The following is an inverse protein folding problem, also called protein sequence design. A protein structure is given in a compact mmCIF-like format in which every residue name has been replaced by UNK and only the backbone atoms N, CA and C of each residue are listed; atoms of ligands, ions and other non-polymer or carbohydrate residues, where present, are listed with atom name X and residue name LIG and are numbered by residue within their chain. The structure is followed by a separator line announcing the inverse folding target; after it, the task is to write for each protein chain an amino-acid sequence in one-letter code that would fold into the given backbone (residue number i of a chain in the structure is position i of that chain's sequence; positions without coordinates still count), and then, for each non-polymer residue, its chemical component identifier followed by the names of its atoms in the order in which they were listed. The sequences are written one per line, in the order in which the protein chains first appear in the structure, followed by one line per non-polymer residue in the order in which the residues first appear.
data_IF_923709161140
#
_entry.id   IF_923709161140
#
_cell.length_a   1.000
_cell.length_b   1.000
_cell.length_c   1.000
_cell.angle_alpha   90.00
_cell.angle_beta   90.00
_cell.angle_gamma   90.00
#
_symmetry.space_group_name_H-M   'P 1'
#
loop_
_entity.id
_entity.type
_entity.pdbx_description
1 polymer ?
#
# COMPACT_ATOMS: atom_id res chain seq x y z
N UNK A 1 -23.97 31.53 13.42
CA UNK A 1 -22.41 30.78 13.23
C UNK A 1 -21.14 31.56 12.95
N UNK A 2 -20.25 31.12 13.47
CA UNK A 2 -18.82 31.88 13.24
C UNK A 2 -18.09 31.33 12.24
N UNK A 3 -17.77 32.34 11.71
CA UNK A 3 -16.83 31.64 10.83
C UNK A 3 -15.43 30.74 10.74
N UNK A 4 -15.67 29.92 12.11
CA UNK A 4 -14.79 29.26 12.53
C UNK A 4 -15.44 27.57 12.82
N UNK A 5 -16.98 28.23 13.14
CA UNK A 5 -17.12 27.00 12.94
C UNK A 5 -17.65 26.36 11.80
N UNK A 6 -18.45 27.57 10.73
CA UNK A 6 -18.62 26.74 9.45
C UNK A 6 -17.20 25.98 8.71
N UNK A 7 -15.65 26.49 9.60
CA UNK A 7 -15.04 25.66 8.52
C UNK A 7 -14.59 24.22 9.15
N UNK A 8 -15.02 24.05 10.50
CA UNK A 8 -14.74 23.42 11.44
C UNK A 8 -15.86 22.46 10.59
N UNK A 9 -16.77 22.39 10.50
CA UNK A 9 -18.06 21.29 9.77
C UNK A 9 -17.89 20.87 8.11
N UNK A 10 -16.83 21.95 7.44
CA UNK A 10 -16.28 21.76 6.02
C UNK A 10 -15.21 20.93 6.23
N UNK A 11 -14.36 21.24 7.08
CA UNK A 11 -13.31 20.04 7.01
C UNK A 11 -13.91 18.67 7.70
N UNK A 12 -14.68 18.39 8.55
CA UNK A 12 -15.41 17.36 9.09
C UNK A 12 -16.31 16.70 7.99
N UNK A 13 -16.97 17.39 7.06
CA UNK A 13 -17.60 16.83 5.96
C UNK A 13 -16.95 16.07 5.09
N UNK A 14 -15.54 17.17 4.55
CA UNK A 14 -14.65 16.31 4.24
C UNK A 14 -13.47 15.25 4.33
N UNK A 15 -13.65 15.32 5.48
CA UNK A 15 -13.08 13.93 5.89
C UNK A 15 -13.70 13.05 6.03
N UNK A 16 -15.30 12.81 6.57
CA UNK A 16 -16.05 11.68 6.00
C UNK A 16 -16.64 11.47 4.88
N UNK A 17 -16.38 12.55 3.76
CA UNK A 17 -16.38 12.10 2.59
C UNK A 17 -15.23 11.38 2.13
N UNK A 18 -14.32 11.53 2.16
CA UNK A 18 -13.02 10.70 2.08
C UNK A 18 -12.75 9.41 2.40
N UNK A 19 -13.42 9.16 3.89
CA UNK A 19 -13.48 7.96 4.47
C UNK A 19 -14.47 7.49 3.54
N UNK A 20 -15.39 7.68 3.43
CA UNK A 20 -16.82 7.34 2.49
C UNK A 20 -16.17 6.49 1.17
N UNK A 21 -15.49 7.63 0.38
CA UNK A 21 -14.77 7.46 -0.98
C UNK A 21 -13.93 5.77 -0.55
N UNK A 22 -13.23 6.04 0.36
CA UNK A 22 -12.11 5.36 0.45
C UNK A 22 -12.49 3.64 0.66
N UNK A 23 -13.17 3.99 1.83
CA UNK A 23 -14.51 2.63 2.22
C UNK A 23 -15.50 1.78 0.61
N UNK A 24 -15.81 2.77 0.20
CA UNK A 24 -16.19 2.60 -1.44
C UNK A 24 -15.41 2.08 -2.30
N UNK A 25 -14.33 2.48 -2.34
CA UNK A 25 -13.52 2.02 -3.22
C UNK A 25 -12.76 0.59 -2.74
N UNK A 26 -12.42 0.32 -2.14
CA UNK A 26 -12.15 -1.16 -1.01
C UNK A 26 -13.48 -1.89 -1.34
N UNK A 27 -14.45 -1.38 -1.42
CA UNK A 27 -15.61 -2.90 -1.82
C UNK A 27 -15.73 -2.60 -3.50
N UNK A 28 -15.67 -1.87 -4.01
CA UNK A 28 -15.00 -2.16 -5.22
C UNK A 28 -14.34 -2.91 -5.66
N UNK A 29 -13.31 -2.60 -5.54
CA UNK A 29 -11.86 -3.53 -5.47
C UNK A 29 -12.12 -5.03 -5.05
N UNK A 30 -12.89 -5.04 -4.29
CA UNK A 30 -13.12 -6.49 -3.77
C UNK A 30 -14.53 -7.12 -4.30
N UNK A 31 -15.15 -6.67 -5.20
CA UNK A 31 -15.70 -6.98 -6.27
C UNK A 31 -15.28 -7.25 -7.45
N UNK A 32 -14.68 -6.22 -8.24
CA UNK A 32 -13.74 -6.65 -9.08
C UNK A 32 -13.01 -8.02 -9.20
N UNK A 33 -12.55 -8.42 -7.88
CA UNK A 33 -11.34 -9.45 -7.67
C UNK A 33 -12.30 -10.54 -7.98
N UNK A 34 -13.48 -10.38 -6.99
CA UNK A 34 -14.48 -11.64 -7.21
C UNK A 34 -15.01 -12.04 -8.52
N UNK A 35 -15.04 -10.92 -9.49
CA UNK A 35 -15.57 -11.08 -10.79
C UNK A 35 -14.48 -11.43 -11.35
N UNK A 36 -13.02 -11.44 -11.53
CA UNK A 36 -11.94 -12.98 -11.69
C UNK A 36 -12.04 -13.80 -11.85
N UNK A 37 -13.01 -14.63 -11.37
CA UNK A 37 -13.71 -16.24 -10.89
C UNK A 37 -12.22 -17.04 -9.86
N UNK A 38 -13.18 -18.57 -10.16
CA UNK A 38 -12.34 -18.90 -9.35
C UNK A 38 -10.96 -19.39 -9.12
N UNK A 39 -10.31 -19.47 -10.62
CA UNK A 39 -9.31 -19.53 -11.30
C UNK A 39 -8.37 -18.72 -10.76
N UNK A 40 -8.64 -17.86 -10.58
CA UNK A 40 -7.51 -16.42 -10.47
C UNK A 40 -7.96 -16.51 -8.88
N UNK A 41 -8.46 -16.87 -8.01
CA UNK A 41 -8.46 -17.23 -6.69
C UNK A 41 -7.36 -18.14 -6.33
N UNK A 42 -7.76 -19.62 -6.80
CA UNK A 42 -6.59 -20.33 -6.89
C UNK A 42 -5.54 -20.39 -7.01
N UNK A 43 -5.19 -19.78 -8.16
CA UNK A 43 -3.48 -18.69 -8.86
C UNK A 43 -2.75 -18.15 -7.83
N UNK A 44 -3.76 -17.57 -6.99
CA UNK A 44 -3.13 -16.07 -5.66
C UNK A 44 -2.82 -17.28 -4.91
N UNK A 45 -4.07 -18.02 -4.35
CA UNK A 45 -3.40 -18.37 -2.64
C UNK A 45 -2.68 -19.67 -3.20
N UNK A 46 -2.45 -19.89 -4.14
CA UNK A 46 -1.30 -20.92 -4.49
C UNK A 46 0.37 -20.83 -4.42
N UNK A 47 0.71 -19.48 -5.24
CA UNK A 47 1.48 -18.93 -5.47
C UNK A 47 2.01 -17.79 -4.29
N UNK A 48 1.00 -17.59 -3.44
CA UNK A 48 0.93 -17.03 -2.00
C UNK A 48 1.39 -17.49 -0.61
N UNK A 49 0.96 -18.85 -1.44
CA UNK A 49 1.40 -20.15 0.02
C UNK A 49 2.65 -20.40 0.21
N UNK A 50 3.91 -20.12 -0.34
CA UNK A 50 4.86 -19.85 -0.34
C UNK A 50 5.28 -18.39 0.33
N UNK A 51 5.45 -17.91 1.31
CA UNK A 51 5.85 -16.86 2.23
C UNK A 51 7.27 -15.73 1.84
N UNK A 52 7.90 -16.51 0.90
CA UNK A 52 8.81 -15.53 0.30
C UNK A 52 8.47 -15.11 -1.12
N UNK A 53 7.63 -15.80 -1.64
CA UNK A 53 7.20 -15.56 -2.77
C UNK A 53 6.12 -14.28 -2.78
N UNK A 54 5.38 -14.36 -1.27
CA UNK A 54 3.91 -13.43 -0.93
C UNK A 54 4.84 -12.34 -0.45
N UNK A 55 6.30 -12.46 -0.13
CA UNK A 55 6.75 -10.93 0.29
C UNK A 55 7.41 -10.57 -0.43
N UNK A 56 7.90 -10.99 -2.07
CA UNK A 56 8.63 -10.30 -3.05
C UNK A 56 7.44 -10.18 -4.28
N UNK A 57 6.21 -10.41 -4.01
CA UNK A 57 5.54 -9.59 -4.69
C UNK A 57 4.58 -8.29 -3.70
N UNK A 58 4.15 -8.08 -2.37
CA UNK A 58 4.29 -7.12 -1.81
C UNK A 58 5.59 -6.44 -2.14
N UNK A 59 6.99 -6.48 -2.26
CA UNK A 59 7.66 -5.58 -2.35
C UNK A 59 7.54 -5.00 -3.64
N UNK A 60 7.80 -5.47 -4.98
CA UNK A 60 7.60 -5.34 -6.30
C UNK A 60 6.07 -4.75 -6.53
N UNK A 61 5.21 -5.46 -5.55
CA UNK A 61 3.50 -4.38 -6.09
C UNK A 61 3.64 -2.99 -5.57
N UNK A 62 4.04 -2.52 -4.07
CA UNK A 62 4.58 -1.21 -3.72
C UNK A 62 5.74 -0.07 -4.68
N UNK A 63 6.43 -1.23 -5.15
CA UNK A 63 7.61 -0.31 -6.25
C UNK A 63 6.82 -0.02 -7.48
N UNK A 64 5.89 -0.98 -8.10
CA UNK A 64 5.46 -0.23 -9.25
C UNK A 64 4.49 0.50 -8.82
N UNK A 65 3.52 0.19 -7.93
CA UNK A 65 2.47 1.48 -7.70
C UNK A 65 2.95 2.97 -6.92
N UNK A 66 4.09 2.56 -6.32
CA UNK A 66 5.18 4.00 -5.42
C UNK A 66 4.33 4.08 -4.44
N UNK A 67 3.19 3.32 -3.99
CA UNK A 67 2.28 3.68 -2.58
C UNK A 67 2.27 2.62 -2.02
N UNK A 68 2.27 1.85 -0.88
CA UNK A 68 2.06 0.51 0.14
C UNK A 68 1.17 0.80 0.49
N UNK A 69 0.23 2.42 0.31
CA UNK A 69 -0.90 2.47 1.36
C UNK A 69 -1.89 1.69 -0.08
N UNK A 70 -1.41 1.63 -1.50
CA UNK A 70 -2.33 1.37 -2.82
C UNK A 70 -2.10 0.20 -2.24
N UNK A 71 -0.97 -0.55 -2.24
CA UNK A 71 -0.38 -2.44 -2.08
C UNK A 71 -1.73 -2.87 -1.04
N UNK A 72 -1.36 -2.42 0.26
CA UNK A 72 -2.18 -2.66 1.26
C UNK A 72 -3.60 -2.57 1.02
N UNK A 73 -4.23 -1.56 0.46
CA UNK A 73 -5.58 -1.61 0.39
C UNK A 73 -6.23 -2.33 -0.56
N UNK A 74 -5.16 -3.08 -2.01
CA UNK A 74 -5.39 -4.12 -2.65
C UNK A 74 -5.34 -5.54 -1.90
N UNK A 75 -4.53 -5.63 -1.29
CA UNK A 75 -4.15 -6.91 -0.35
C UNK A 75 -5.67 -7.01 1.06
N UNK A 76 -5.81 -6.10 1.45
CA UNK A 76 -6.98 -5.79 2.29
C UNK A 76 -8.19 -6.51 1.32
N UNK A 77 -8.57 -5.89 0.13
CA UNK A 77 -9.74 -6.03 -0.92
C UNK A 77 -9.38 -7.50 -1.28
N UNK A 78 -7.95 -8.17 -1.51
CA UNK A 78 -8.21 -9.56 -1.83
C UNK A 78 -8.82 -10.90 -0.52
N UNK A 79 -8.20 -10.15 0.77
CA UNK A 79 -8.22 -10.72 2.12
C UNK A 79 -10.28 -10.68 2.07
N UNK A 80 -10.96 -9.46 1.55
CA UNK A 80 -12.25 -9.21 2.46
C UNK A 80 -13.05 -10.03 0.62
N UNK A 81 -12.37 -10.34 -0.09
CA UNK A 81 -13.05 -10.97 -1.29
C UNK A 81 -12.84 -12.80 -0.74
N UNK A 82 -12.19 -12.89 -0.24
CA UNK A 82 -11.72 -14.67 0.24
C UNK A 82 -10.89 -15.30 -1.02
N UNK A 83 -10.31 -13.89 -2.07
CA UNK A 83 -9.10 -14.44 -2.85
C UNK A 83 -8.25 -14.99 -2.08
N UNK A 84 -7.38 -14.21 -0.77
CA UNK A 84 -6.46 -14.02 -0.27
C UNK A 84 -6.54 -14.16 1.00
N UNK A 85 -5.80 -15.28 1.85
CA UNK A 85 -5.89 -15.88 3.11
C UNK A 85 -5.26 -14.81 4.29
N UNK A 86 -5.86 -14.53 5.27
CA UNK A 86 -5.08 -13.57 6.33
C UNK A 86 -3.50 -14.08 6.72
N UNK A 87 -3.48 -15.21 6.72
CA UNK A 87 -2.10 -15.88 6.55
C UNK A 87 -1.09 -15.62 5.92
N UNK A 88 -1.30 -16.00 4.31
CA UNK A 88 -0.91 -15.42 3.14
C UNK A 88 -0.56 -13.70 3.07
N UNK A 89 -1.55 -13.42 3.62
CA UNK A 89 -1.28 -11.44 3.58
C UNK A 89 -0.46 -10.75 4.50
N UNK A 90 -0.15 -11.39 5.36
CA UNK A 90 1.22 -11.48 6.62
C UNK A 90 2.51 -11.22 5.66
N UNK A 91 2.91 -12.09 4.83
CA UNK A 91 4.35 -11.97 4.28
C UNK A 91 4.35 -10.68 3.01
N UNK A 92 3.05 -10.72 2.53
CA UNK A 92 2.87 -9.14 1.36
C UNK A 92 3.01 -8.28 1.68
N UNK A 93 2.46 -7.69 3.12
CA UNK A 93 1.98 -6.59 3.60
C UNK A 93 3.66 -5.67 4.72
N UNK A 94 4.41 -7.12 5.17
CA UNK A 94 5.32 -7.05 5.12
C UNK A 94 6.71 -6.62 4.14
N UNK A 95 6.44 -7.19 2.71
CA UNK A 95 7.24 -6.88 1.68
C UNK A 95 6.42 -5.28 0.96
N UNK A 96 4.87 -5.10 1.14
CA UNK A 96 4.57 -3.56 0.77
C UNK A 96 5.54 -2.63 1.34
N UNK A 97 5.76 -2.92 3.27
CA UNK A 97 6.37 -2.33 3.97
C UNK A 97 8.16 -2.00 3.66
N UNK A 98 8.87 -3.14 2.88
CA UNK A 98 9.97 -3.15 2.81
C UNK A 98 10.16 -2.17 1.17
N UNK A 99 9.01 -2.50 0.12
CA UNK A 99 8.62 -1.85 -1.14
C UNK A 99 9.05 -0.64 -1.00
N UNK A 100 8.35 -0.08 0.18
CA UNK A 100 8.39 1.48 0.65
C UNK A 100 9.94 2.00 0.43
N UNK A 101 11.03 1.35 1.17
CA UNK A 101 11.91 1.69 1.10
C UNK A 101 13.18 1.66 -0.10
N UNK A 102 12.84 0.69 -0.71
CA UNK A 102 13.40 0.35 -2.29
C UNK A 102 13.11 1.11 -3.05
N UNK A 103 11.65 1.45 -2.76
CA UNK A 103 11.45 2.99 -3.32
C UNK A 103 12.50 4.37 -3.18
N UNK A 104 12.29 4.48 -1.94
CA UNK A 104 13.12 5.78 -1.34
C UNK A 104 14.25 5.58 -1.85
N UNK A 105 15.17 4.39 -1.61
CA UNK A 105 16.42 4.25 -1.60
C UNK A 105 17.15 4.47 -3.43
N UNK A 106 16.02 3.92 -4.19
CA UNK A 106 16.07 4.25 -6.05
C UNK A 106 16.14 5.73 -6.17
N UNK A 107 15.01 6.23 -5.38
CA UNK A 107 14.65 7.54 -5.39
C UNK A 107 15.99 8.29 -5.51
N UNK A 108 16.60 8.04 -3.93
CA UNK A 108 17.71 8.93 -3.64
C UNK A 108 18.91 9.00 -4.27
N UNK A 109 19.20 7.69 -5.25
CA UNK A 109 20.16 7.14 -5.60
C UNK A 109 20.57 8.22 -7.02
N UNK A 110 19.10 8.48 -7.63
CA UNK A 110 18.80 9.59 -9.02
C UNK A 110 19.25 10.64 -8.56
N UNK A 111 20.06 11.51 -7.16
CA UNK A 111 20.18 12.90 -6.77
C UNK A 111 21.94 12.40 -6.11
N UNK A 112 22.62 11.31 -6.94
CA UNK A 112 23.87 10.56 -6.37
C UNK A 112 24.64 11.89 -6.87
N UNK A 113 24.51 12.97 -7.95
CA UNK A 113 25.39 13.86 -8.87
C UNK A 113 25.27 14.93 -7.60
N UNK A 114 24.24 15.55 -6.70
CA UNK A 114 24.53 16.75 -6.11
C UNK A 114 24.59 16.15 -4.37
N UNK A 115 25.86 15.85 -4.30
CA UNK A 115 26.14 15.14 -2.76
C UNK A 115 25.52 15.62 -1.80
N UNK A 116 25.24 16.61 -1.77
CA UNK A 116 24.76 17.03 -0.09
C UNK A 116 23.06 16.53 -0.31
N UNK A 117 22.70 16.79 -1.49
CA UNK A 117 21.08 16.51 -1.42
C UNK A 117 21.13 14.86 -1.32
N UNK A 118 21.92 14.12 -2.22
CA UNK A 118 22.22 12.71 -1.81
C UNK A 118 21.99 11.94 -0.47
N UNK A 119 23.04 12.52 0.41
CA UNK A 119 23.62 12.33 1.74
C UNK A 119 21.89 12.76 2.59
N UNK A 120 21.68 13.76 2.05
CA UNK A 120 20.18 14.05 3.02
C UNK A 120 18.80 12.83 2.88
N UNK A 121 18.72 12.67 1.76
CA UNK A 121 18.31 11.77 0.60
C UNK A 121 18.52 10.16 0.92
N UNK A 122 19.66 9.92 1.04
CA UNK A 122 19.25 8.67 1.55
C UNK A 122 19.52 8.73 2.79
N UNK A 123 19.92 9.01 3.64
CA UNK A 123 19.65 9.26 5.20
C UNK A 123 18.19 9.11 5.74
N UNK A 124 17.55 9.90 5.08
CA UNK A 124 15.69 9.95 5.83
C UNK A 124 15.09 8.76 4.62
N UNK A 125 15.66 8.08 3.67
CA UNK A 125 14.99 6.67 3.10
C UNK A 125 15.42 5.76 3.79
N UNK A 126 16.73 5.75 4.75
CA UNK A 126 17.38 4.84 5.60
C UNK A 126 16.67 4.72 7.00
N UNK A 127 16.49 5.95 7.58
CA UNK A 127 15.83 5.74 8.96
C UNK A 127 14.40 5.66 9.20
N UNK A 128 13.88 5.27 7.90
CA UNK A 128 12.61 4.75 7.40
C UNK A 128 12.37 3.12 8.02
N UNK A 129 13.38 2.65 7.74
CA UNK A 129 13.84 1.26 8.10
C UNK A 129 13.95 0.89 9.47
N UNK A 130 14.40 1.83 10.34
CA UNK A 130 14.58 1.54 11.73
C UNK A 130 13.16 1.95 12.49
N UNK A 131 11.62 2.73 11.76
CA UNK A 131 11.41 2.82 12.50
C UNK A 131 10.11 1.82 12.12
N UNK A 132 9.85 0.68 11.18
CA UNK A 132 9.08 -0.23 11.22
C UNK A 132 9.97 -1.76 11.51
#
# INVERSE_FOLDING_TARGET
MSNDTLKALIKAAGIISALYLFLVGIAGMSSAIKSMGSQFAETVLTTTSNPFIALFIGIFATVLFQSSSTTTSLIVGMVSSGTLTITNSIPMIMGANIGTTVTNTIVSIGHIKKGTEFKRAFAASTVHDFLI
#
